data_IF_146830027116
#
_entry.id   IF_146830027116
#
_cell.length_a   1.000
_cell.length_b   1.000
_cell.length_c   1.000
_cell.angle_alpha   90.00
_cell.angle_beta   90.00
_cell.angle_gamma   90.00
#
_symmetry.space_group_name_H-M   'P 1'
#
loop_
_entity.id
_entity.type
_entity.pdbx_description
1 polymer ?
#
# COMPACT_ATOMS: atom_id res chain seq x y z
N UNK A 1 18.28 33.43 9.88
CA UNK A 1 17.14 33.46 9.20
C UNK A 1 16.93 32.06 8.28
N UNK A 2 16.69 31.15 9.53
CA UNK A 2 17.00 29.89 9.10
C UNK A 2 15.57 29.35 8.40
N UNK A 3 15.62 28.80 6.80
CA UNK A 3 14.91 28.57 5.98
C UNK A 3 14.65 26.95 6.25
N UNK A 4 13.45 26.98 7.31
CA UNK A 4 12.91 25.39 7.82
C UNK A 4 12.41 24.89 6.32
N UNK A 5 13.19 23.93 5.77
CA UNK A 5 12.83 23.39 4.70
C UNK A 5 12.14 22.19 5.76
N UNK A 6 10.35 22.40 5.55
CA UNK A 6 9.64 21.00 5.87
C UNK A 6 10.05 19.90 4.16
N UNK A 7 11.08 18.88 5.03
CA UNK A 7 10.63 18.10 4.24
C UNK A 7 9.50 17.32 4.10
N UNK A 8 8.72 17.48 3.07
CA UNK A 8 7.68 16.50 2.44
C UNK A 8 7.99 15.48 2.87
N UNK A 9 7.97 15.02 4.50
CA UNK A 9 7.52 13.53 4.70
C UNK A 9 6.46 12.78 4.40
N UNK A 10 6.52 11.86 2.98
CA UNK A 10 5.85 10.85 2.85
C UNK A 10 5.48 10.44 4.15
N UNK A 11 3.46 9.95 3.78
CA UNK A 11 2.79 9.64 5.21
C UNK A 11 3.14 8.54 5.29
N UNK A 12 3.89 7.84 4.81
CA UNK A 12 4.24 6.29 5.27
C UNK A 12 6.28 5.92 5.16
N UNK A 13 6.53 5.68 6.21
CA UNK A 13 8.41 5.12 5.81
C UNK A 13 8.53 4.47 4.80
N UNK A 14 9.50 3.97 4.09
CA UNK A 14 10.49 2.68 3.28
C UNK A 14 10.56 1.59 4.75
N UNK A 15 10.97 2.32 5.91
CA UNK A 15 11.56 1.27 7.10
C UNK A 15 9.95 0.36 7.39
N UNK A 16 8.89 1.12 7.69
CA UNK A 16 7.57 0.45 8.12
C UNK A 16 6.75 -0.60 7.28
N UNK A 17 6.81 -0.05 5.47
CA UNK A 17 6.96 -0.89 4.49
C UNK A 17 7.80 -2.36 4.49
N UNK A 18 8.88 -2.07 5.32
CA UNK A 18 9.78 -2.76 4.99
C UNK A 18 9.47 -4.26 6.39
N UNK A 19 9.42 -3.58 7.28
CA UNK A 19 8.85 -3.83 8.31
C UNK A 19 7.54 -5.10 8.45
N UNK A 20 6.67 -4.18 7.49
CA UNK A 20 5.27 -4.74 7.27
C UNK A 20 5.65 -6.27 5.91
N UNK A 21 6.35 -5.88 5.02
CA UNK A 21 6.77 -7.06 4.14
C UNK A 21 7.54 -8.15 4.81
N UNK A 22 8.14 -7.94 6.00
CA UNK A 22 9.28 -8.91 6.16
C UNK A 22 10.10 -8.95 5.61
N UNK A 23 10.77 -7.90 5.37
CA UNK A 23 11.95 -7.28 4.19
C UNK A 23 13.23 -6.90 5.00
N UNK A 24 13.70 -7.57 5.61
CA UNK A 24 14.92 -6.58 6.29
C UNK A 24 15.64 -8.19 6.85
N UNK A 25 17.00 -7.81 6.39
CA UNK A 25 18.21 -8.51 6.59
C UNK A 25 18.48 -9.63 7.42
N UNK A 26 17.21 -9.60 8.63
CA UNK A 26 17.63 -10.28 9.36
C UNK A 26 16.64 -11.84 9.43
N UNK A 27 15.60 -11.55 8.11
CA UNK A 27 13.99 -12.46 7.60
C UNK A 27 14.72 -12.81 6.31
N UNK A 28 15.88 -12.06 5.87
CA UNK A 28 16.27 -12.44 4.41
C UNK A 28 18.12 -13.14 4.14
N UNK A 29 17.76 -14.21 4.97
CA UNK A 29 18.90 -14.79 5.04
C UNK A 29 19.57 -15.34 3.52
N UNK A 30 18.66 -15.54 3.02
CA UNK A 30 19.63 -16.13 1.74
C UNK A 30 19.47 -15.44 0.28
N UNK A 31 19.17 -14.06 0.68
CA UNK A 31 19.27 -13.02 -0.45
C UNK A 31 20.59 -12.55 -0.12
N UNK A 32 21.62 -12.21 -1.24
CA UNK A 32 23.13 -11.29 -1.10
C UNK A 32 22.61 -10.46 -0.75
N UNK A 33 21.80 -8.94 -0.86
CA UNK A 33 21.64 -7.82 -0.47
C UNK A 33 20.87 -7.50 0.89
N UNK A 34 20.33 -9.15 1.56
CA UNK A 34 19.32 -8.49 2.75
C UNK A 34 18.21 -8.34 2.66
N UNK A 35 17.73 -7.60 1.83
CA UNK A 35 16.12 -7.20 1.20
C UNK A 35 15.88 -7.44 -0.21
N UNK A 36 14.69 -7.71 -0.28
CA UNK A 36 14.20 -8.33 -1.85
C UNK A 36 13.91 -6.77 -2.70
N UNK A 37 12.99 -5.77 -2.05
CA UNK A 37 12.77 -4.78 -2.53
C UNK A 37 13.85 -3.95 -2.58
N UNK A 38 14.77 -2.79 -3.49
CA UNK A 38 15.55 -1.25 -3.66
C UNK A 38 14.31 -0.73 -3.17
N UNK A 39 14.98 0.79 -2.66
CA UNK A 39 14.42 1.51 -1.88
C UNK A 39 13.49 2.27 -3.07
N UNK A 40 14.30 2.10 -4.02
CA UNK A 40 13.87 2.73 -5.27
C UNK A 40 12.80 2.61 -5.50
N UNK A 41 12.51 0.93 -5.67
CA UNK A 41 11.42 0.24 -6.42
C UNK A 41 10.32 0.56 -5.00
N UNK A 42 10.60 0.77 -3.83
CA UNK A 42 9.69 1.18 -2.82
C UNK A 42 8.76 2.77 -2.91
N UNK A 43 9.96 3.96 -3.20
CA UNK A 43 9.59 5.04 -3.60
C UNK A 43 8.81 4.81 -4.82
N UNK A 44 9.04 3.96 -5.93
CA UNK A 44 7.91 4.16 -7.48
C UNK A 44 6.67 3.55 -6.46
N UNK A 45 6.84 2.10 -6.11
CA UNK A 45 5.50 1.82 -5.47
C UNK A 45 4.74 2.79 -4.71
N UNK A 46 4.92 3.58 -3.79
CA UNK A 46 4.04 4.59 -3.25
C UNK A 46 3.78 6.16 -4.26
N UNK A 47 4.61 5.89 -5.29
CA UNK A 47 3.84 6.81 -5.70
C UNK A 47 2.97 6.61 -6.78
N UNK A 48 3.20 5.03 -7.50
CA UNK A 48 1.93 4.61 -8.22
C UNK A 48 0.78 4.39 -7.11
N UNK A 49 1.07 4.02 -5.90
CA UNK A 49 -0.60 3.90 -5.31
C UNK A 49 -1.09 5.12 -4.54
N UNK A 50 -0.14 6.20 -4.54
CA UNK A 50 -1.19 7.77 -4.35
C UNK A 50 -1.56 8.16 -5.88
N UNK A 51 -0.86 7.63 -7.13
CA UNK A 51 -1.45 8.18 -8.44
C UNK A 51 -2.48 7.59 -8.70
N UNK A 52 -2.61 6.25 -7.86
CA UNK A 52 -3.82 5.26 -7.71
C UNK A 52 -5.22 5.71 -7.04
N UNK A 53 -4.89 6.20 -6.16
CA UNK A 53 -5.83 6.85 -5.28
C UNK A 53 -6.35 8.30 -5.65
N UNK A 54 -5.69 8.98 -6.50
CA UNK A 54 -5.89 10.27 -7.50
C UNK A 54 -7.27 10.04 -8.00
N UNK A 55 -6.43 8.93 -8.55
CA UNK A 55 -7.40 8.36 -9.90
C UNK A 55 -8.96 8.07 -9.65
N UNK A 56 -8.91 7.38 -8.41
CA UNK A 56 -10.42 6.94 -8.02
C UNK A 56 -11.07 8.53 -7.76
N UNK A 57 -12.47 8.31 -8.13
CA UNK A 57 -13.79 8.99 -8.33
C UNK A 57 -14.14 9.26 -6.68
N UNK A 58 -14.54 10.58 -6.39
CA UNK A 58 -14.07 11.58 -7.06
C UNK A 58 -12.23 11.95 -7.22
N UNK A 59 -11.90 12.28 -8.60
CA UNK A 59 -10.56 12.40 -8.81
C UNK A 59 -9.65 13.29 -7.76
N UNK A 60 -8.73 13.88 -6.82
CA UNK A 60 -8.27 14.79 -6.29
C UNK A 60 -6.86 14.71 -7.01
N UNK A 61 -6.87 16.12 -7.04
CA UNK A 61 -5.52 16.86 -7.43
C UNK A 61 -4.35 16.43 -6.44
N UNK A 62 -4.41 16.65 -5.54
CA UNK A 62 -3.28 16.68 -4.42
C UNK A 62 -3.83 16.20 -3.25
N UNK A 63 -3.91 14.76 -2.74
CA UNK A 63 -4.13 14.73 -1.96
C UNK A 63 -2.66 13.91 -0.64
N UNK A 64 -1.82 14.06 -0.96
CA UNK A 64 -0.42 13.82 -0.61
C UNK A 64 -0.46 14.32 1.06
N UNK A 65 -1.34 15.03 1.75
CA UNK A 65 -0.97 15.22 3.44
C UNK A 65 -2.22 14.91 3.52
N UNK A 66 -3.44 14.17 3.40
CA UNK A 66 -4.03 13.38 4.24
C UNK A 66 -4.51 12.21 3.66
N UNK A 67 -3.34 11.58 3.04
CA UNK A 67 -3.91 9.96 3.10
C UNK A 67 -3.25 9.42 4.36
N UNK A 68 -4.40 8.24 4.62
CA UNK A 68 -3.95 7.49 5.67
C UNK A 68 -3.16 6.45 5.28
N UNK A 69 -2.16 5.94 6.09
CA UNK A 69 -1.24 5.76 6.22
C UNK A 69 -1.31 4.09 5.86
N UNK A 70 -1.94 3.67 6.46
CA UNK A 70 -2.92 2.10 6.18
C UNK A 70 -2.98 1.69 4.89
N UNK A 71 -4.00 2.46 4.32
CA UNK A 71 -4.39 2.27 2.98
C UNK A 71 -3.14 2.45 2.14
N UNK A 72 -2.44 3.32 2.18
CA UNK A 72 -1.25 3.69 1.50
C UNK A 72 -0.36 2.37 1.60
N UNK A 73 -0.14 1.61 2.70
CA UNK A 73 0.88 0.60 2.71
C UNK A 73 -0.05 -0.26 2.32
N UNK A 74 -0.97 -0.49 2.10
CA UNK A 74 -1.80 -2.00 1.24
C UNK A 74 -1.51 -1.67 -0.09
N UNK A 75 -2.02 -0.29 -0.54
CA UNK A 75 -2.00 -0.21 -2.12
C UNK A 75 -0.07 -0.45 -2.51
N UNK A 76 0.81 0.07 -1.64
CA UNK A 76 2.53 -0.08 -2.17
C UNK A 76 2.64 -1.48 -2.14
N UNK A 77 2.11 -2.52 -0.92
CA UNK A 77 2.25 -3.41 -0.81
C UNK A 77 2.02 -4.65 -1.83
N UNK A 78 0.86 -3.92 -1.79
CA UNK A 78 -0.19 -4.93 -3.26
C UNK A 78 0.90 -4.58 -4.42
N UNK A 79 1.29 -3.58 -5.00
CA UNK A 79 2.35 -3.07 -6.00
C UNK A 79 3.73 -4.43 -6.27
N UNK A 80 4.22 -4.11 -4.89
CA UNK A 80 4.86 -4.74 -4.62
C UNK A 80 5.66 -6.14 -4.79
N UNK A 81 4.36 -7.06 -3.96
CA UNK A 81 3.93 -8.20 -4.09
C UNK A 81 4.01 -8.65 -5.81
N UNK A 82 2.85 -7.38 -6.48
CA UNK A 82 2.14 -7.99 -7.77
C UNK A 82 3.35 -7.92 -8.67
N UNK A 83 4.16 -7.17 -8.54
CA UNK A 83 5.65 -6.82 -9.24
C UNK A 83 7.03 -8.34 -9.05
N UNK A 84 6.96 -8.05 -7.78
CA UNK A 84 7.57 -9.51 -7.40
C UNK A 84 7.03 -11.08 -7.97
N UNK A 85 5.81 -11.50 -8.28
CA UNK A 85 5.13 -12.40 -8.41
C UNK A 85 5.55 -12.64 -10.12
N UNK A 86 5.49 -11.23 -10.58
CA UNK A 86 5.59 -11.46 -12.12
C UNK A 86 7.17 -11.46 -12.73
N UNK A 87 8.19 -11.10 -11.59
CA UNK A 87 9.74 -11.41 -11.25
C UNK A 87 9.81 -13.19 -11.40
N UNK A 88 9.27 -13.42 -10.36
CA UNK A 88 9.51 -15.61 -10.40
C UNK A 88 8.73 -15.81 -11.41
N UNK A 89 7.75 -15.45 -11.66
CA UNK A 89 7.18 -16.09 -13.23
C UNK A 89 8.09 -15.67 -14.24
N UNK A 90 8.94 -14.72 -14.00
CA UNK A 90 9.61 -14.96 -15.47
C UNK A 90 10.91 -15.35 -15.08
N UNK A 91 11.24 -15.69 -14.24
CA UNK A 91 12.88 -16.48 -14.14
C UNK A 91 12.73 -17.64 -13.55
N UNK A 92 11.33 -18.34 -13.90
CA UNK A 92 11.36 -19.85 -13.90
C UNK A 92 11.79 -20.31 -14.64
N UNK A 93 12.64 -21.62 -14.09
CA UNK A 93 13.49 -22.43 -14.81
C UNK A 93 12.73 -23.53 -15.01
N UNK A 94 11.85 -23.90 -16.11
CA UNK A 94 11.21 -24.92 -16.26
C UNK A 94 12.42 -26.12 -16.31
N UNK A 95 12.98 -26.01 -15.55
CA UNK A 95 13.64 -28.05 -15.48
C UNK A 95 13.07 -28.73 -15.86
N UNK A 96 12.86 -29.48 -17.22
CA UNK A 96 12.34 -30.33 -18.06
C UNK A 96 13.49 -30.94 -18.42
N UNK A 97 14.44 -32.05 -17.29
CA UNK A 97 15.35 -32.16 -17.51
C UNK A 97 14.84 -34.04 -16.58
N UNK A 98 14.90 -35.29 -17.43
CA UNK A 98 15.07 -36.17 -17.78
C UNK A 98 13.76 -36.71 -16.37
N UNK A 99 12.43 -36.71 -16.85
CA UNK A 99 11.49 -37.79 -15.80
C UNK A 99 11.00 -37.39 -14.22
N UNK A 100 11.85 -36.34 -13.78
CA UNK A 100 11.58 -35.69 -12.00
C UNK A 100 11.42 -34.69 -12.06
N UNK A 101 9.82 -35.20 -11.86
CA UNK A 101 8.65 -33.82 -11.53
C UNK A 101 9.62 -32.98 -10.83
N UNK A 102 9.15 -31.56 -11.62
CA UNK A 102 9.89 -30.18 -10.66
C UNK A 102 9.17 -30.39 -8.82
N UNK A 103 9.81 -30.62 -8.29
CA UNK A 103 9.36 -29.77 -7.19
C UNK A 103 9.18 -28.69 -6.67
N UNK A 104 7.32 -28.49 -7.01
CA UNK A 104 6.79 -26.85 -5.94
C UNK A 104 7.35 -26.31 -6.37
N UNK A 105 7.65 -25.36 -7.37
CA UNK A 105 8.61 -24.04 -7.65
C UNK A 105 7.26 -23.42 -8.13
N UNK A 106 6.08 -23.53 -8.58
CA UNK A 106 5.23 -22.98 -8.75
C UNK A 106 4.39 -22.16 -8.13
N UNK A 107 4.56 -22.31 -6.72
CA UNK A 107 3.11 -22.22 -5.51
C UNK A 107 4.17 -20.86 -5.24
N UNK A 108 5.13 -20.26 -5.21
CA UNK A 108 5.79 -18.97 -4.81
C UNK A 108 4.90 -17.93 -5.55
N UNK A 109 4.65 -17.74 -6.69
CA UNK A 109 3.82 -17.30 -7.73
C UNK A 109 2.62 -16.75 -7.37
N UNK A 110 1.79 -17.66 -7.16
CA UNK A 110 0.66 -18.11 -6.71
C UNK A 110 0.00 -17.17 -5.44
N UNK A 111 1.34 -17.64 -4.46
CA UNK A 111 0.99 -16.64 -2.80
C UNK A 111 1.41 -15.13 -3.39
N UNK A 112 2.55 -14.93 -3.96
CA UNK A 112 2.51 -13.61 -4.41
C UNK A 112 1.38 -13.03 -4.62
N UNK A 113 0.62 -13.19 -5.77
CA UNK A 113 -0.19 -13.23 -6.69
C UNK A 113 -1.70 -12.88 -5.59
N UNK A 114 -2.03 -14.16 -4.78
CA UNK A 114 -3.03 -13.61 -3.72
C UNK A 114 -2.83 -13.07 -2.43
N UNK A 115 -1.52 -12.36 -2.29
CA UNK A 115 -1.18 -11.44 -0.71
C UNK A 115 -1.45 -10.27 -1.76
N UNK A 116 -1.17 -10.32 -2.93
CA UNK A 116 -1.37 -8.69 -3.67
C UNK A 116 -2.89 -8.18 -3.92
N UNK A 117 -3.04 -9.43 -4.43
CA UNK A 117 -4.98 -9.29 -4.34
C UNK A 117 -5.67 -8.54 -3.47
N UNK A 118 -5.29 -9.01 -2.18
CA UNK A 118 -5.66 -9.05 -0.72
C UNK A 118 -5.33 -7.72 -0.30
N UNK A 119 -4.16 -7.55 -0.46
CA UNK A 119 -3.77 -5.99 -0.42
C UNK A 119 -4.97 -4.90 -1.38
N UNK A 120 -4.73 -5.45 -2.12
CA UNK A 120 -5.54 -4.66 -3.49
C UNK A 120 -7.22 -4.55 -2.86
N UNK A 121 -7.79 -5.18 -2.70
CA UNK A 121 -8.74 -5.23 -2.02
C UNK A 121 -9.05 -4.33 -1.05
N UNK A 122 -7.92 -4.64 0.30
CA UNK A 122 -7.83 -4.02 1.27
C UNK A 122 -7.71 -2.21 1.09
N UNK A 123 -6.80 -1.70 0.07
CA UNK A 123 -6.44 -0.40 -0.31
C UNK A 123 -8.05 0.07 -1.16
N UNK A 124 -8.71 -0.66 -1.79
CA UNK A 124 -9.63 -0.54 -2.95
C UNK A 124 -10.82 -0.12 -2.19
N UNK A 125 -10.82 -0.41 -1.00
CA UNK A 125 -12.17 -0.26 0.35
C UNK A 125 -11.47 0.51 1.09
N UNK A 126 -11.00 0.75 1.58
CA UNK A 126 -10.43 1.96 2.37
C UNK A 126 -10.23 3.40 1.53
N UNK A 127 -9.73 2.79 0.22
CA UNK A 127 -9.82 4.42 -0.61
C UNK A 127 -10.86 4.70 -0.79
N UNK A 128 -11.91 4.23 -1.07
CA UNK A 128 -13.32 4.21 -1.67
C UNK A 128 -13.98 4.76 -0.64
N UNK A 129 -13.95 4.19 0.78
CA UNK A 129 -14.68 5.00 1.71
C UNK A 129 -14.13 6.47 2.12
N UNK A 130 -12.95 6.54 1.89
CA UNK A 130 -12.18 8.37 2.12
C UNK A 130 -12.76 9.11 1.11
N UNK A 131 -12.76 8.57 -0.40
CA UNK A 131 -13.19 9.44 -1.31
C UNK A 131 -14.78 9.51 -1.17
N UNK A 132 -15.63 8.92 -0.44
CA UNK A 132 -17.06 8.81 0.17
C UNK A 132 -17.46 9.79 0.98
N UNK A 133 -16.93 9.99 1.87
CA UNK A 133 -16.50 10.11 3.28
C UNK A 133 -16.13 12.01 2.75
N UNK A 134 -15.66 12.21 2.35
CA UNK A 134 -14.78 13.88 1.38
C UNK A 134 -15.77 13.92 0.91
N UNK A 135 -16.33 13.45 0.14
CA UNK A 135 -17.56 13.94 -1.16
C UNK A 135 -18.48 14.39 -0.18
N UNK A 136 -19.22 13.39 0.92
CA UNK A 136 -20.39 14.11 1.19
C UNK A 136 -19.85 15.26 2.16
N UNK A 137 -18.94 15.39 2.90
CA UNK A 137 -18.38 16.42 3.99
C UNK A 137 -18.58 17.37 2.75
N UNK A 138 -18.04 17.21 1.47
CA UNK A 138 -17.73 18.73 0.61
C UNK A 138 -19.70 19.47 0.38
N UNK A 139 -20.48 18.26 0.33
CA UNK A 139 -21.49 18.86 -0.31
C UNK A 139 -22.84 18.74 0.48
N UNK A 140 -22.65 18.47 2.21
CA UNK A 140 -23.58 18.12 3.25
C UNK A 140 -23.16 19.26 4.09
N UNK A 141 -21.41 19.59 4.15
CA UNK A 141 -21.01 19.99 4.95
C UNK A 141 -20.85 19.58 6.36
N UNK A 142 -19.67 19.66 6.96
CA UNK A 142 -19.53 18.78 8.43
C UNK A 142 -21.33 18.92 9.12
N UNK A 143 -21.79 18.21 9.70
CA UNK A 143 -23.05 17.91 10.33
C UNK A 143 -22.81 17.61 11.53
N UNK A 144 -22.40 18.73 12.16
CA UNK A 144 -22.22 18.97 13.90
C UNK A 144 -23.35 18.48 14.39
N UNK A 145 -24.03 17.47 15.06
CA UNK A 145 -24.77 16.73 15.24
C UNK A 145 -25.49 17.48 16.49
N UNK A 146 -26.28 18.02 16.48
CA UNK A 146 -27.18 19.28 17.47
C UNK A 146 -27.70 18.41 18.95
N UNK A 147 -27.32 17.35 18.92
CA UNK A 147 -27.32 16.49 19.87
C UNK A 147 -26.89 16.92 21.05
N UNK A 148 -25.36 17.27 21.40
CA UNK A 148 -24.90 18.04 22.40
C UNK A 148 -25.42 19.43 23.11
N UNK A 149 -26.41 19.75 22.67
CA UNK A 149 -27.19 21.01 23.07
C UNK A 149 -28.61 20.16 23.87
N UNK A 150 -28.98 19.19 23.69
CA UNK A 150 -30.29 18.47 24.61
C UNK A 150 -29.80 18.04 25.99
N UNK A 151 -28.48 18.10 26.62
CA UNK A 151 -28.21 17.86 28.07
C UNK A 151 -27.96 18.64 28.68
N UNK A 152 -28.50 20.05 28.05
CA UNK A 152 -27.85 21.22 28.64
C UNK A 152 -29.45 21.34 29.27
N UNK A 153 -30.54 21.08 29.31
CA UNK A 153 -31.72 21.77 29.70
C UNK A 153 -32.58 20.98 30.53
N UNK A 154 -31.44 19.79 31.55
CA UNK A 154 -31.73 19.22 32.56
C UNK A 154 -31.98 19.70 33.55
N UNK A 155 -33.20 20.66 34.26
CA UNK A 155 -33.15 21.47 35.51
C UNK A 155 -32.67 20.27 36.69
#
# INVERSE_FOLDING_TARGET
MTVIVQENRLPLSTEDIRWFLRDTPQHNILLPDGVEFSDDDIQRAVRFATSKYNALTPVSVDASSSLNEYMLLCGVCAILLRSEGIRQNRNELRAQDGNIAPVNLDEKQAQYANWADRMQQEFDFHARNIKTQNNMESVYGRISSGYRYIGRYTI
#
